data_IF_747070051037
#
_entry.id   IF_747070051037
#
_cell.length_a   1.000
_cell.length_b   1.000
_cell.length_c   1.000
_cell.angle_alpha   90.00
_cell.angle_beta   90.00
_cell.angle_gamma   90.00
#
_symmetry.space_group_name_H-M   'P 1'
#
loop_
_entity.id
_entity.type
_entity.pdbx_description
1 polymer ?
#
# COMPACT_ATOMS: atom_id res chain seq x y z
N UNK A 1 -22.08 -12.50 19.47
CA UNK A 1 -21.04 -11.09 19.65
C UNK A 1 -20.07 -11.00 19.20
N UNK A 2 -20.51 -9.53 18.29
CA UNK A 2 -19.57 -9.39 17.28
C UNK A 2 -18.39 -8.86 18.29
N UNK A 3 -17.08 -9.31 17.90
CA UNK A 3 -16.11 -8.77 18.60
C UNK A 3 -15.39 -8.09 18.17
N UNK A 4 -14.62 -7.00 18.84
CA UNK A 4 -14.27 -5.62 18.55
C UNK A 4 -13.28 -5.93 17.65
N UNK A 5 -12.24 -7.04 17.33
CA UNK A 5 -11.45 -7.22 16.45
C UNK A 5 -12.21 -7.37 15.08
N UNK A 6 -13.38 -8.14 14.43
CA UNK A 6 -14.04 -8.22 13.62
C UNK A 6 -14.37 -6.63 13.54
N UNK A 7 -14.91 -5.83 14.29
CA UNK A 7 -15.12 -4.21 13.68
C UNK A 7 -14.13 -3.94 13.12
N UNK A 8 -13.25 -4.25 13.80
CA UNK A 8 -11.67 -3.17 13.14
C UNK A 8 -11.39 -3.72 11.90
N UNK A 9 -11.62 -4.95 11.90
CA UNK A 9 -11.34 -5.76 10.71
C UNK A 9 -12.30 -5.14 9.25
N UNK A 10 -13.07 -4.97 9.27
CA UNK A 10 -14.40 -4.51 8.95
C UNK A 10 -13.68 -2.84 8.56
N UNK A 11 -13.86 -2.39 9.23
CA UNK A 11 -13.18 -1.03 9.21
C UNK A 11 -12.45 -0.64 8.32
N UNK A 12 -11.18 -1.55 8.23
CA UNK A 12 -9.72 -1.92 7.90
C UNK A 12 -9.92 -2.34 6.30
N UNK A 13 -10.68 -3.02 6.06
CA UNK A 13 -11.38 -3.44 4.65
C UNK A 13 -12.35 -2.47 3.89
N UNK A 14 -12.78 -1.98 4.28
CA UNK A 14 -14.00 -0.66 4.06
C UNK A 14 -12.60 0.91 3.36
N UNK A 15 -11.74 1.07 4.45
CA UNK A 15 -10.99 1.54 4.30
C UNK A 15 -9.57 1.39 2.86
N UNK A 16 -9.51 0.24 3.19
CA UNK A 16 -8.34 -0.40 1.73
C UNK A 16 -9.46 -0.08 0.54
N UNK A 17 -10.39 -0.44 0.41
CA UNK A 17 -11.51 -0.61 -0.84
C UNK A 17 -11.61 0.95 -1.31
N UNK A 18 -11.96 2.14 -0.07
CA UNK A 18 -12.06 3.55 -0.84
C UNK A 18 -10.85 3.99 -0.96
N UNK A 19 -9.50 3.83 -0.46
CA UNK A 19 -8.02 3.75 -0.95
C UNK A 19 -7.73 2.90 -2.65
N UNK A 20 -7.99 1.74 -2.30
CA UNK A 20 -8.67 1.17 -4.05
C UNK A 20 -8.91 1.82 -5.19
N UNK A 21 -10.29 2.60 -4.60
CA UNK A 21 -10.85 3.45 -5.84
C UNK A 21 -10.64 4.64 -6.06
N UNK A 22 -9.90 5.05 -5.25
CA UNK A 22 -8.75 6.22 -5.72
C UNK A 22 -8.03 6.21 -6.07
N UNK A 23 -7.10 5.19 -5.93
CA UNK A 23 -5.72 4.81 -6.77
C UNK A 23 -6.16 4.60 -8.07
N UNK A 24 -7.43 3.52 -8.36
CA UNK A 24 -7.76 3.40 -9.75
C UNK A 24 -8.10 4.52 -10.62
N UNK A 25 -9.09 5.57 -9.96
CA UNK A 25 -9.21 6.77 -10.31
C UNK A 25 -8.32 7.52 -10.69
N UNK A 26 -7.59 8.02 -9.71
CA UNK A 26 -6.22 8.58 -9.89
C UNK A 26 -5.30 8.08 -11.23
N UNK A 27 -4.87 6.63 -11.73
CA UNK A 27 -4.85 6.20 -12.76
C UNK A 27 -5.36 5.96 -14.03
N UNK A 28 -6.93 6.17 -14.41
CA UNK A 28 -7.70 6.45 -14.80
C UNK A 28 -7.71 7.92 -15.75
N UNK A 29 -7.48 8.52 -14.55
CA UNK A 29 -7.36 9.97 -14.59
C UNK A 29 -6.27 10.77 -15.34
N UNK A 30 -4.98 10.05 -14.79
CA UNK A 30 -3.88 10.58 -15.35
C UNK A 30 -3.03 10.18 -16.87
N UNK A 31 -4.07 8.30 -17.23
CA UNK A 31 -4.01 7.56 -18.41
C UNK A 31 -5.01 8.69 -19.54
N UNK A 32 -6.37 9.00 -19.03
CA UNK A 32 -6.89 10.13 -19.85
C UNK A 32 -6.18 11.22 -20.38
N UNK A 33 -5.67 12.02 -19.55
CA UNK A 33 -5.17 13.13 -19.58
C UNK A 33 -4.20 12.78 -20.52
N UNK A 34 -2.98 12.03 -20.49
CA UNK A 34 -2.33 11.91 -21.29
C UNK A 34 -2.52 11.11 -22.42
N UNK A 35 -3.04 10.46 -22.56
CA UNK A 35 -4.60 10.14 -23.91
C UNK A 35 -4.97 11.37 -24.64
N UNK A 36 -5.11 12.30 -23.96
CA UNK A 36 -5.79 13.63 -24.42
C UNK A 36 -4.74 14.34 -24.83
N UNK A 37 -3.60 14.65 -24.38
CA UNK A 37 -2.35 15.17 -24.91
C UNK A 37 -2.02 14.59 -26.12
N UNK A 38 -2.02 13.44 -26.22
CA UNK A 38 -1.48 12.94 -27.43
C UNK A 38 -2.62 13.02 -28.44
N UNK A 39 -3.89 12.88 -28.69
CA UNK A 39 -4.62 13.05 -29.32
C UNK A 39 -4.86 14.84 -29.69
N UNK A 40 -4.28 15.46 -28.89
CA UNK A 40 -3.93 17.50 -29.67
C UNK A 40 -3.11 17.69 -30.47
N UNK A 41 -2.73 16.98 -31.48
CA UNK A 41 -1.62 17.39 -32.04
C UNK A 41 -2.23 18.63 -32.43
N UNK A 42 -0.54 19.75 -32.63
CA UNK A 42 -0.65 20.89 -33.32
C UNK A 42 -1.53 21.20 -34.49
N UNK A 43 -2.64 21.66 -34.32
CA UNK A 43 -3.89 22.40 -34.96
C UNK A 43 -3.01 23.75 -35.26
N UNK A 44 -1.55 23.99 -35.17
CA UNK A 44 -0.81 25.27 -35.23
C UNK A 44 -0.41 24.95 -37.00
N UNK A 45 -0.10 24.01 -37.14
CA UNK A 45 0.93 23.69 -38.59
C UNK A 45 0.09 24.04 -40.03
N UNK A 46 -1.40 25.14 -39.97
CA UNK A 46 -1.49 24.93 -41.56
C UNK A 46 -2.06 26.98 -41.23
N UNK A 47 -0.75 27.32 -42.05
CA UNK A 47 -0.53 28.65 -43.17
C UNK A 47 -0.56 30.13 -41.48
N UNK A 48 0.49 30.15 -40.54
CA UNK A 48 0.61 31.40 -40.20
C UNK A 48 1.65 31.56 -39.93
N UNK A 49 2.79 33.18 -38.52
CA UNK A 49 3.31 33.02 -38.35
C UNK A 49 2.80 32.67 -36.77
N UNK A 50 3.20 31.50 -36.60
CA UNK A 50 2.64 31.30 -34.58
C UNK A 50 3.13 31.96 -34.05
N UNK A 51 2.47 32.53 -33.29
CA UNK A 51 2.60 33.26 -31.81
C UNK A 51 2.99 31.58 -31.09
N UNK A 52 4.36 31.85 -30.34
CA UNK A 52 4.26 30.39 -29.58
C UNK A 52 3.30 30.94 -28.16
N UNK A 53 2.06 30.60 -28.38
CA UNK A 53 1.13 30.57 -27.55
C UNK A 53 0.83 29.05 -26.86
N UNK A 54 1.41 29.02 -25.48
CA UNK A 54 1.30 27.78 -24.72
C UNK A 54 -0.26 27.06 -24.70
N UNK A 55 -0.81 26.43 -25.64
CA UNK A 55 -1.93 25.57 -25.84
C UNK A 55 -1.66 24.79 -24.61
N UNK A 56 -2.44 25.14 -23.65
CA UNK A 56 -2.16 24.51 -22.46
C UNK A 56 -3.04 23.35 -22.57
N UNK A 57 -2.82 21.73 -23.10
CA UNK A 57 -3.85 20.88 -23.95
C UNK A 57 -4.92 20.31 -22.21
N UNK A 58 -4.53 20.84 -21.46
CA UNK A 58 -5.16 20.70 -20.00
C UNK A 58 -5.76 21.20 -19.69
N UNK A 59 -7.09 21.73 -19.37
CA UNK A 59 -8.07 22.42 -18.75
C UNK A 59 -7.65 22.98 -16.74
N UNK A 60 -7.42 24.02 -16.29
CA UNK A 60 -7.19 24.09 -15.22
C UNK A 60 -8.09 22.83 -13.96
N UNK A 61 -9.50 23.32 -14.78
CA UNK A 61 -10.20 21.74 -13.57
C UNK A 61 -9.59 20.31 -13.89
N UNK A 62 -9.20 20.45 -15.51
CA UNK A 62 -8.79 18.85 -14.91
C UNK A 62 -7.61 18.25 -14.15
N UNK A 63 -6.69 19.48 -13.68
CA UNK A 63 -5.57 19.80 -13.24
C UNK A 63 -6.17 19.76 -11.64
N UNK A 64 -6.85 20.73 -11.40
CA UNK A 64 -7.21 20.75 -10.43
C UNK A 64 -8.26 19.16 -9.65
N UNK A 65 -8.98 18.44 -10.44
CA UNK A 65 -9.54 17.34 -10.71
C UNK A 65 -8.69 16.38 -9.78
N UNK A 66 -6.99 15.87 -10.81
CA UNK A 66 -6.19 15.43 -10.18
C UNK A 66 -5.27 15.55 -8.68
N UNK A 67 -5.27 17.32 -8.95
CA UNK A 67 -4.58 17.41 -7.23
C UNK A 67 -6.00 16.97 -6.26
N UNK A 68 -7.14 17.18 -6.36
CA UNK A 68 -7.80 16.77 -5.10
C UNK A 68 -7.83 14.91 -5.20
N UNK A 69 -7.60 13.98 -6.48
CA UNK A 69 -7.63 12.70 -6.08
C UNK A 69 -6.34 12.60 -5.15
N UNK A 70 -4.87 13.04 -5.37
CA UNK A 70 -3.96 12.84 -5.06
C UNK A 70 -3.86 13.23 -3.36
N UNK A 71 -4.30 14.56 -3.12
CA UNK A 71 -4.93 14.85 -1.44
C UNK A 71 -5.74 14.02 -1.31
N UNK A 72 -6.56 13.61 -1.73
CA UNK A 72 -7.25 11.96 -0.99
C UNK A 72 -6.47 10.94 -0.67
N UNK A 73 -6.26 10.56 -1.34
CA UNK A 73 -4.97 10.02 -1.40
C UNK A 73 -3.76 9.58 -0.37
N UNK A 74 -3.21 10.99 -0.21
CA UNK A 74 -2.16 11.30 0.64
C UNK A 74 -3.38 11.43 2.24
N UNK A 75 -4.00 11.95 2.33
CA UNK A 75 -4.85 11.68 3.40
C UNK A 75 -5.32 10.68 4.35
N UNK A 76 -5.20 9.35 3.23
CA UNK A 76 -5.72 8.30 3.39
C UNK A 76 -4.57 7.66 3.86
N UNK A 77 -3.34 7.31 3.44
CA UNK A 77 -2.19 7.28 3.63
C UNK A 77 -1.97 7.88 5.14
N UNK A 78 -1.41 7.02 5.98
CA UNK A 78 -0.74 7.41 7.44
C UNK A 78 0.65 8.40 6.97
N UNK A 79 0.58 9.65 6.68
CA UNK A 79 1.49 10.38 6.71
C UNK A 79 2.54 10.54 7.61
N UNK A 80 1.92 10.31 9.09
CA UNK A 80 2.80 10.73 10.55
C UNK A 80 3.28 9.81 11.05
N UNK A 81 3.16 8.40 10.10
CA UNK A 81 4.43 7.30 10.31
C UNK A 81 3.84 6.11 8.80
N UNK A 82 4.77 6.78 8.03
CA UNK A 82 4.23 6.22 6.71
C UNK A 82 5.06 4.69 6.84
N UNK A 83 4.79 3.18 6.16
CA UNK A 83 5.67 2.07 5.70
C UNK A 83 6.59 2.86 4.46
N UNK A 84 7.59 2.06 4.40
CA UNK A 84 8.50 2.48 2.95
C UNK A 84 7.95 2.40 2.01
N UNK A 85 6.83 1.41 1.81
CA UNK A 85 6.25 1.46 0.58
C UNK A 85 5.06 2.32 0.35
N UNK A 86 4.47 2.98 1.17
CA UNK A 86 4.07 4.42 1.51
C UNK A 86 4.58 5.88 1.22
N UNK A 87 5.75 5.48 1.80
CA UNK A 87 6.37 6.53 1.35
C UNK A 87 7.24 6.55 -0.06
N UNK A 88 7.80 5.14 -0.47
CA UNK A 88 7.79 5.34 -2.21
C UNK A 88 6.67 5.74 -2.63
N UNK A 89 5.59 5.50 -2.76
CA UNK A 89 4.24 5.91 -3.20
C UNK A 89 4.19 7.52 -3.18
N UNK A 90 4.28 7.95 -1.98
CA UNK A 90 4.15 9.18 -1.69
C UNK A 90 5.03 9.98 -2.54
N UNK A 91 6.64 9.66 -2.05
CA UNK A 91 7.58 10.35 -3.00
C UNK A 91 7.12 10.46 -4.58
N UNK A 92 6.99 8.84 -5.17
CA UNK A 92 6.40 9.00 -6.72
C UNK A 92 5.02 10.40 -7.11
N UNK A 93 4.24 10.37 -6.19
CA UNK A 93 3.36 11.12 -6.38
C UNK A 93 3.70 12.67 -6.54
N UNK A 94 4.84 12.62 -5.36
CA UNK A 94 5.19 14.52 -5.33
C UNK A 94 6.09 14.95 -6.58
N UNK A 95 6.86 13.95 -6.89
CA UNK A 95 7.92 13.73 -8.27
C UNK A 95 6.60 14.17 -9.35
N UNK A 96 5.94 13.82 -9.34
CA UNK A 96 4.77 13.42 -10.69
C UNK A 96 4.20 14.59 -10.56
N UNK A 97 3.70 15.42 -9.73
CA UNK A 97 3.05 16.60 -8.79
C UNK A 97 3.93 18.01 -9.44
N UNK A 98 4.87 17.92 -8.81
CA UNK A 98 5.79 19.25 -8.97
C UNK A 98 5.79 19.48 -10.14
N UNK A 99 6.27 18.83 -10.52
CA UNK A 99 7.32 18.54 -12.49
C UNK A 99 5.61 19.22 -13.51
N UNK A 100 4.54 19.04 -13.36
CA UNK A 100 3.30 18.74 -14.14
C UNK A 100 3.75 17.90 -15.08
N UNK A 101 4.10 17.24 -15.11
CA UNK A 101 4.64 16.12 -16.29
C UNK A 101 3.43 15.07 -16.32
N UNK A 102 2.34 15.00 -16.05
CA UNK A 102 1.18 14.19 -16.38
C UNK A 102 0.96 13.53 -17.70
N UNK A 103 1.91 14.12 -18.68
CA UNK A 103 2.27 13.68 -20.03
C UNK A 103 3.48 12.36 -20.09
N UNK A 104 4.31 12.07 -18.92
CA UNK A 104 5.32 11.20 -19.04
C UNK A 104 4.24 9.87 -18.44
N UNK A 105 3.13 9.74 -17.70
CA UNK A 105 2.47 8.74 -17.35
C UNK A 105 2.20 8.01 -18.25
N UNK A 106 2.28 8.21 -19.92
CA UNK A 106 1.86 7.51 -20.73
C UNK A 106 3.12 6.23 -20.91
N UNK A 107 4.32 6.29 -20.39
CA UNK A 107 5.10 5.88 -20.76
C UNK A 107 4.89 4.46 -19.78
N UNK A 108 4.49 3.36 -20.62
CA UNK A 108 3.94 1.88 -19.90
C UNK A 108 5.17 1.86 -18.72
N UNK A 109 6.04 2.10 -18.94
CA UNK A 109 6.65 1.80 -17.15
C UNK A 109 6.90 2.52 -16.54
N UNK A 110 6.15 4.20 -16.48
CA UNK A 110 5.54 4.83 -15.15
C UNK A 110 4.79 4.25 -14.66
N UNK A 111 3.38 3.52 -15.77
CA UNK A 111 2.45 3.11 -15.22
C UNK A 111 2.31 1.89 -14.11
N UNK A 112 3.42 1.32 -15.26
CA UNK A 112 3.49 0.02 -14.49
C UNK A 112 5.08 0.00 -12.68
N UNK A 113 5.31 0.97 -12.54
CA UNK A 113 5.83 1.21 -11.47
C UNK A 113 4.96 2.16 -10.52
N UNK A 114 3.77 3.23 -11.10
CA UNK A 114 2.68 3.52 -10.04
C UNK A 114 2.17 2.22 -9.78
N UNK A 115 1.50 1.44 -10.74
CA UNK A 115 0.72 0.07 -10.40
C UNK A 115 1.75 -0.74 -9.08
N UNK A 116 2.79 -1.09 -9.78
CA UNK A 116 3.28 -1.53 -8.52
C UNK A 116 3.98 -1.20 -7.17
N UNK A 117 4.12 0.00 -6.93
CA UNK A 117 3.98 0.77 -5.82
C UNK A 117 2.34 0.77 -5.22
N UNK A 118 1.40 1.23 -6.04
CA UNK A 118 0.06 0.82 -5.05
C UNK A 118 -0.62 -0.54 -4.61
N UNK A 119 0.07 -1.87 -5.36
CA UNK A 119 -0.11 -2.80 -5.35
C UNK A 119 0.47 -3.38 -4.19
N UNK A 120 1.60 -2.99 -3.72
CA UNK A 120 2.86 -2.95 -2.74
C UNK A 120 1.95 -2.53 -1.06
N UNK A 121 2.03 -1.20 -1.30
CA UNK A 121 1.16 -0.93 -0.39
C UNK A 121 -0.50 -1.16 0.48
N UNK A 122 -1.00 -1.80 -0.73
CA UNK A 122 -2.27 -2.76 -0.79
C UNK A 122 -1.94 -4.36 0.28
N UNK A 123 -1.26 -4.55 -0.83
CA UNK A 123 -0.71 -5.70 -0.08
C UNK A 123 0.12 -5.62 1.32
N UNK A 124 0.81 -4.72 1.95
CA UNK A 124 1.57 -4.38 3.04
C UNK A 124 -0.02 -4.61 4.27
N UNK A 125 -0.92 -3.49 3.83
CA UNK A 125 -1.93 -3.12 4.75
C UNK A 125 -3.06 -4.55 4.41
N UNK A 126 -2.99 -5.43 3.88
CA UNK A 126 -4.09 -6.64 3.59
C UNK A 126 -3.15 -7.39 4.92
N UNK A 127 -2.26 -7.61 4.77
CA UNK A 127 -1.64 -8.01 5.55
C UNK A 127 -1.73 -7.91 6.86
N UNK A 128 -1.64 -6.59 7.04
CA UNK A 128 -2.36 -6.12 8.59
C UNK A 128 -3.25 -6.58 8.47
N UNK A 129 -4.64 -6.47 7.79
CA UNK A 129 -5.66 -6.99 8.19
C UNK A 129 -5.94 -8.36 8.72
N UNK A 130 -5.13 -9.12 7.39
CA UNK A 130 -4.90 -10.42 7.92
C UNK A 130 -4.07 -11.18 9.64
N UNK A 131 -3.12 -10.23 9.57
CA UNK A 131 -2.84 -10.86 10.55
C UNK A 131 -3.56 -10.61 12.19
N UNK A 132 -4.09 -9.36 12.15
CA UNK A 132 -4.92 -9.08 13.24
C UNK A 132 -4.25 -7.78 13.68
N UNK A 133 -4.18 -6.91 14.77
CA UNK A 133 -3.71 -6.05 16.01
C UNK A 133 -2.86 -6.54 16.55
N UNK A 134 -1.67 -5.61 16.53
CA UNK A 134 0.07 -6.37 16.89
C UNK A 134 -0.09 -7.15 18.56
N UNK A 135 -1.67 -7.03 19.03
CA UNK A 135 -1.72 -7.98 20.21
C UNK A 135 -2.04 -9.28 19.79
N UNK A 136 -2.70 -9.66 18.94
CA UNK A 136 -3.06 -10.53 18.24
C UNK A 136 -1.48 -11.50 18.08
N UNK A 137 -1.11 -10.67 17.13
CA UNK A 137 0.40 -11.16 16.17
C UNK A 137 1.23 -11.79 17.67
N UNK A 138 1.40 -10.89 18.82
CA UNK A 138 2.46 -10.96 19.97
C UNK A 138 1.80 -12.23 20.76
N UNK A 139 0.59 -12.52 21.38
CA UNK A 139 -0.35 -13.23 21.86
C UNK A 139 -0.35 -15.02 21.21
N UNK A 140 -0.36 -14.87 19.67
CA UNK A 140 0.17 -16.23 19.19
C UNK A 140 1.73 -16.44 19.30
N UNK A 141 2.56 -15.56 19.51
CA UNK A 141 3.65 -15.83 19.01
C UNK A 141 4.44 -16.17 20.75
N UNK A 142 3.91 -15.29 21.69
CA UNK A 142 4.20 -15.81 22.68
C UNK A 142 3.16 -17.15 23.06
N UNK A 143 1.97 -17.94 22.56
CA UNK A 143 1.65 -18.92 23.05
C UNK A 143 2.50 -20.36 22.33
N UNK A 144 3.33 -20.08 20.94
CA UNK A 144 4.23 -20.51 20.20
C UNK A 144 5.60 -20.99 21.63
N UNK A 145 5.88 -19.69 21.97
CA UNK A 145 7.39 -19.62 22.52
C UNK A 145 6.92 -20.95 24.32
N UNK A 146 5.91 -20.30 24.40
CA UNK A 146 5.00 -21.35 26.02
C UNK A 146 5.03 -22.69 25.76
N UNK A 147 4.45 -22.92 24.76
CA UNK A 147 4.40 -24.25 23.84
C UNK A 147 5.49 -25.06 23.72
N UNK A 148 6.82 -24.41 23.32
CA UNK A 148 7.81 -24.93 22.69
C UNK A 148 8.53 -25.15 24.47
N UNK A 149 8.32 -24.60 25.58
CA UNK A 149 9.29 -24.63 26.82
C UNK A 149 8.49 -25.76 27.39
N UNK A 150 7.27 -25.85 27.26
CA UNK A 150 6.53 -26.65 27.72
C UNK A 150 6.77 -28.07 27.58
N UNK A 151 6.88 -28.08 26.34
CA UNK A 151 7.41 -29.70 25.34
C UNK A 151 9.07 -30.09 25.79
N UNK A 152 9.69 -29.14 25.85
CA UNK A 152 11.72 -29.01 26.55
C UNK A 152 11.11 -29.57 28.27
N UNK A 153 10.34 -28.66 28.72
CA UNK A 153 10.56 -29.13 30.43
C UNK A 153 9.40 -30.77 30.71
N UNK A 154 8.82 -30.84 29.52
CA UNK A 154 8.25 -32.62 29.76
C UNK A 154 9.16 -33.33 29.26
N UNK A 155 9.97 -33.21 28.08
CA UNK A 155 10.92 -34.20 28.01
C UNK A 155 12.07 -33.95 29.18
N UNK A 156 12.44 -33.29 29.74
CA UNK A 156 13.04 -33.45 30.69
C UNK A 156 12.85 -33.66 32.12
N UNK A 157 11.73 -33.58 32.55
CA UNK A 157 11.14 -34.03 33.29
C UNK A 157 10.72 -35.42 32.88
N UNK A 158 10.66 -36.04 32.05
CA UNK A 158 10.70 -37.65 31.47
C UNK A 158 12.10 -38.44 31.51
N UNK A 159 13.24 -37.60 31.46
CA UNK A 159 14.69 -38.10 31.07
C UNK A 159 15.02 -38.19 32.84
N UNK A 160 14.51 -37.29 33.41
CA UNK A 160 14.74 -37.23 34.97
C UNK A 160 14.12 -38.35 35.51
N UNK A 161 12.90 -38.78 35.27
CA UNK A 161 11.75 -40.37 35.77
C UNK A 161 12.84 -41.09 35.48
N UNK A 162 12.63 -41.13 34.51
CA UNK A 162 13.81 -42.66 33.64
C UNK A 162 15.21 -42.87 34.54
N UNK A 163 15.80 -41.98 34.85
CA UNK A 163 17.33 -41.80 35.48
C UNK A 163 17.08 -42.09 36.84
N UNK A 164 15.66 -41.24 37.66
CA UNK A 164 15.78 -41.65 39.31
C UNK A 164 15.68 -43.15 38.53
N UNK A 165 14.79 -43.60 38.46
CA UNK A 165 14.33 -45.23 38.46
C UNK A 165 15.84 -45.93 38.38
N UNK A 166 16.21 -45.99 37.38
CA UNK A 166 17.86 -46.71 37.16
C UNK A 166 18.76 -46.50 38.42
N UNK A 167 18.63 -45.29 38.93
CA UNK A 167 19.35 -44.98 40.07
C UNK A 167 18.41 -46.15 41.59
N UNK A 168 17.35 -46.11 41.21
CA UNK A 168 16.72 -46.95 42.50
C UNK A 168 17.00 -48.13 42.05
N UNK A 169 16.84 -48.92 41.49
CA UNK A 169 17.31 -50.40 40.77
C UNK A 169 18.47 -50.41 41.19
N UNK A 170 19.85 -49.74 41.04
CA UNK A 170 20.67 -50.19 41.12
C UNK A 170 21.27 -50.10 42.97
N UNK A 171 20.72 -49.30 44.11
CA UNK A 171 21.11 -49.28 44.90
C UNK A 171 20.34 -50.01 45.70
#
# INVERSE_FOLDING_TARGET
>A
MITKEIKIAEFRQAWINELRALLCELSSKLAWLSEKAARTPALAVADGPAQAGDVNVLNDQDICDVYKIICQVKLRINTLSPSPEEKSLLEFLDKHTESNNFSTFLLKDTQEQFLNLCASVLKNEWERVKTGGRFYVNSSNLAKILFVYFMLGAFACGIWSVASQLLADFA
#
